data_IF_786790314612
#
_entry.id   IF_786790314612
#
_cell.length_a   1.000
_cell.length_b   1.000
_cell.length_c   1.000
_cell.angle_alpha   90.00
_cell.angle_beta   90.00
_cell.angle_gamma   90.00
#
_symmetry.space_group_name_H-M   'P 1'
#
loop_
_entity.id
_entity.type
_entity.pdbx_description
1 polymer ?
#
# COMPACT_ATOMS: atom_id res chain seq x y z
N UNK A 1 23.28 -3.39 18.13
CA UNK A 1 23.43 -3.36 16.98
C UNK A 1 22.89 -4.73 16.16
N UNK A 2 23.08 -5.84 16.20
CA UNK A 2 23.21 -6.89 15.15
C UNK A 2 21.57 -7.41 15.55
N UNK A 3 20.77 -7.46 16.63
CA UNK A 3 19.26 -7.63 16.60
C UNK A 3 18.63 -6.40 15.57
N UNK A 4 19.35 -5.16 15.30
CA UNK A 4 18.50 -4.27 14.18
C UNK A 4 18.49 -4.97 13.08
N UNK A 5 19.77 -5.30 12.81
CA UNK A 5 19.78 -6.07 11.30
C UNK A 5 19.42 -6.93 11.46
N UNK A 6 19.13 -7.78 12.23
CA UNK A 6 18.20 -9.53 11.85
C UNK A 6 17.22 -8.69 11.62
N UNK A 7 16.53 -7.34 12.70
CA UNK A 7 15.04 -7.15 12.30
C UNK A 7 15.09 -6.37 10.88
N UNK A 8 16.04 -5.51 10.41
CA UNK A 8 15.55 -5.49 8.98
C UNK A 8 16.07 -6.36 7.63
N UNK A 9 16.69 -7.09 8.40
CA UNK A 9 16.50 -8.68 7.74
C UNK A 9 15.07 -9.09 7.71
N UNK A 10 14.51 -9.29 8.53
CA UNK A 10 13.03 -9.42 8.62
C UNK A 10 12.05 -9.38 7.91
N UNK A 11 11.96 -7.73 8.28
CA UNK A 11 11.60 -7.03 7.22
C UNK A 11 11.45 -7.23 5.82
N UNK A 12 12.97 -6.98 5.45
CA UNK A 12 12.91 -7.20 3.78
C UNK A 12 12.59 -8.77 3.20
N UNK A 13 12.87 -10.21 4.30
CA UNK A 13 12.49 -11.24 3.65
C UNK A 13 10.90 -11.06 3.98
N UNK A 14 9.87 -9.93 4.33
CA UNK A 14 8.63 -10.02 4.52
C UNK A 14 8.14 -9.09 3.51
N UNK A 15 8.78 -8.66 2.07
CA UNK A 15 7.96 -7.93 1.23
C UNK A 15 7.01 -8.34 0.45
N UNK A 16 5.76 -7.88 0.25
CA UNK A 16 4.96 -8.27 -0.43
C UNK A 16 4.87 -9.87 -1.69
N UNK A 17 6.25 -9.61 -2.20
CA UNK A 17 6.57 -10.37 -3.55
C UNK A 17 7.07 -11.73 -2.88
N UNK A 18 7.28 -11.68 -1.44
CA UNK A 18 8.00 -12.85 -0.50
C UNK A 18 6.66 -14.05 -0.65
N UNK A 19 5.47 -13.50 -0.95
CA UNK A 19 4.36 -14.25 -0.58
C UNK A 19 4.66 -15.43 -1.07
N UNK A 20 4.33 -16.97 -0.58
CA UNK A 20 3.69 -17.08 0.62
C UNK A 20 4.71 -17.60 1.73
N UNK A 21 5.82 -16.51 1.78
CA UNK A 21 6.25 -16.81 2.97
C UNK A 21 5.79 -16.94 4.68
N UNK A 22 5.24 -17.84 5.06
CA UNK A 22 4.64 -18.24 6.11
C UNK A 22 5.44 -18.59 7.29
N UNK A 23 6.78 -18.26 6.97
CA UNK A 23 7.77 -18.51 7.98
C UNK A 23 7.35 -18.35 9.55
N UNK A 24 7.22 -18.80 11.11
CA UNK A 24 6.91 -18.06 11.96
C UNK A 24 8.12 -17.39 12.57
N UNK A 25 7.68 -16.09 13.20
CA UNK A 25 8.81 -15.41 14.28
C UNK A 25 9.42 -16.15 15.07
N UNK A 26 8.96 -17.33 15.77
CA UNK A 26 9.45 -18.21 16.17
C UNK A 26 10.81 -18.75 15.82
N UNK A 27 10.56 -19.52 14.62
CA UNK A 27 11.27 -20.48 13.61
C UNK A 27 12.49 -19.35 12.90
N UNK A 28 12.34 -17.76 12.29
CA UNK A 28 13.21 -16.91 11.98
C UNK A 28 13.93 -16.77 13.25
N UNK A 29 13.22 -16.64 14.70
CA UNK A 29 14.25 -16.43 15.95
C UNK A 29 15.15 -17.17 16.19
N UNK A 30 14.55 -18.59 16.05
CA UNK A 30 15.71 -19.40 16.39
C UNK A 30 16.92 -19.60 15.67
N UNK A 31 16.88 -19.33 13.96
CA UNK A 31 17.85 -19.29 13.55
C UNK A 31 19.06 -18.42 13.85
N UNK A 32 18.78 -17.18 14.46
CA UNK A 32 19.91 -16.08 14.53
C UNK A 32 19.65 -16.20 16.61
N UNK A 33 19.60 -17.42 17.43
CA UNK A 33 19.18 -16.97 18.70
C UNK A 33 18.75 -16.13 19.81
N UNK A 34 17.58 -15.54 18.24
CA UNK A 34 17.18 -14.03 19.45
C UNK A 34 15.61 -14.70 19.99
N UNK A 35 15.64 -13.87 21.12
CA UNK A 35 14.12 -13.63 21.65
C UNK A 35 13.27 -13.18 20.57
N UNK A 36 12.04 -13.50 20.37
CA UNK A 36 10.80 -13.13 19.68
C UNK A 36 10.38 -11.36 20.30
N UNK A 37 10.71 -11.29 21.46
CA UNK A 37 9.85 -9.74 21.85
C UNK A 37 11.38 -8.85 21.90
N UNK A 38 12.74 -9.34 21.47
CA UNK A 38 13.89 -8.45 21.09
C UNK A 38 13.32 -8.26 19.62
N UNK A 39 13.00 -9.29 19.01
CA UNK A 39 13.13 -9.14 17.36
C UNK A 39 11.41 -8.01 16.86
N UNK A 40 10.67 -8.10 17.92
CA UNK A 40 9.65 -7.63 17.75
C UNK A 40 9.72 -5.99 18.14
N UNK A 41 10.57 -5.77 19.34
CA UNK A 41 10.85 -4.36 19.97
C UNK A 41 11.96 -3.78 18.65
N UNK A 42 12.62 -4.15 17.75
CA UNK A 42 13.23 -3.76 17.03
C UNK A 42 12.74 -3.69 15.44
N UNK A 43 11.59 -4.30 15.12
CA UNK A 43 11.06 -4.40 13.80
C UNK A 43 9.88 -3.18 14.36
N UNK A 44 9.45 -2.92 15.32
CA UNK A 44 8.18 -2.31 15.48
C UNK A 44 9.28 -0.29 16.11
N UNK A 45 10.67 -0.32 16.07
CA UNK A 45 11.34 0.60 16.07
C UNK A 45 11.84 0.90 14.75
N UNK A 46 12.24 0.09 14.10
CA UNK A 46 12.34 0.31 12.41
C UNK A 46 11.04 0.62 11.72
N UNK A 47 9.86 0.44 11.77
CA UNK A 47 8.64 0.66 11.16
C UNK A 47 8.24 2.12 11.56
N UNK A 48 8.24 2.01 12.64
CA UNK A 48 7.89 3.81 13.50
C UNK A 48 9.43 4.47 13.18
N UNK A 49 10.60 4.94 12.91
CA UNK A 49 11.57 5.58 12.19
C UNK A 49 11.31 5.80 10.87
N UNK A 50 11.10 4.60 10.11
CA UNK A 50 11.37 4.73 8.68
C UNK A 50 9.47 4.62 8.29
N UNK A 51 9.10 4.66 8.85
CA UNK A 51 7.36 4.66 8.28
C UNK A 51 6.99 3.66 7.59
N UNK A 52 7.56 2.52 7.74
CA UNK A 52 7.64 1.64 7.17
C UNK A 52 5.49 1.02 6.78
N UNK A 53 5.41 0.58 5.49
CA UNK A 53 3.45 0.24 5.92
C UNK A 53 3.75 -1.05 6.07
N UNK A 54 2.82 -1.36 7.18
CA UNK A 54 2.86 -2.99 7.65
C UNK A 54 1.25 -3.58 7.49
N UNK A 55 0.88 -4.26 6.49
CA UNK A 55 0.09 -5.24 6.77
C UNK A 55 -0.15 -6.53 7.25
N UNK A 56 -1.35 -7.19 6.96
CA UNK A 56 -1.42 -8.72 7.50
C UNK A 56 -2.13 -9.57 6.35
N UNK A 57 -1.49 -10.62 6.18
CA UNK A 57 -2.41 -11.54 5.22
C UNK A 57 -3.52 -12.41 6.54
N UNK A 58 -4.27 -12.70 5.25
CA UNK A 58 -5.84 -13.97 6.43
C UNK A 58 -5.13 -14.61 7.44
N UNK A 59 -4.20 -15.23 7.22
CA UNK A 59 -3.15 -15.63 8.75
C UNK A 59 -2.16 -15.02 9.32
N UNK A 60 -2.34 -13.28 9.04
CA UNK A 60 -1.63 -12.81 10.38
C UNK A 60 -0.37 -12.54 10.03
N UNK A 61 0.18 -13.39 9.27
CA UNK A 61 1.98 -12.72 9.13
C UNK A 61 1.88 -11.24 8.58
N UNK A 62 2.75 -10.76 8.89
CA UNK A 62 3.16 -9.72 8.60
C UNK A 62 4.43 -9.43 7.74
N UNK A 63 3.83 -8.06 6.86
CA UNK A 63 4.16 -7.99 4.76
C UNK A 63 4.99 -6.59 5.30
N UNK A 64 5.57 -5.98 4.74
CA UNK A 64 6.03 -4.56 5.36
C UNK A 64 6.52 -3.92 3.83
N UNK A 65 6.42 -3.01 3.28
CA UNK A 65 6.42 -1.80 2.30
C UNK A 65 7.41 -0.79 2.67
N UNK A 66 7.98 -0.31 2.45
CA UNK A 66 9.07 1.14 2.56
C UNK A 66 8.89 2.18 1.61
N UNK A 67 7.65 3.30 2.13
CA UNK A 67 7.23 3.95 1.37
C UNK A 67 7.79 5.09 0.21
N UNK A 68 9.02 5.44 0.88
CA UNK A 68 9.83 5.66 0.02
C UNK A 68 10.62 5.50 -1.23
N UNK A 69 10.82 3.95 -1.17
CA UNK A 69 12.05 3.22 -2.17
C UNK A 69 11.34 1.44 -2.95
N UNK A 70 10.20 1.03 -2.41
CA UNK A 70 9.46 0.48 -2.86
C UNK A 70 9.09 0.65 -4.35
N UNK A 71 9.63 -0.07 -5.41
CA UNK A 71 9.41 0.33 -6.60
C UNK A 71 8.11 -0.01 -6.88
N UNK A 72 7.64 -1.03 -6.72
CA UNK A 72 6.44 -1.39 -6.57
C UNK A 72 5.16 -0.77 -6.18
N UNK A 73 5.38 0.05 -5.08
CA UNK A 73 4.55 0.98 -4.22
C UNK A 73 4.53 2.52 -5.05
N UNK A 74 5.54 2.74 -6.27
CA UNK A 74 6.07 3.98 -7.01
C UNK A 74 4.95 3.34 -8.44
N UNK A 75 5.06 2.37 -8.86
CA UNK A 75 4.77 1.88 -10.04
C UNK A 75 3.06 1.87 -9.24
N UNK A 76 2.43 1.96 -8.58
CA UNK A 76 0.85 1.92 -8.06
C UNK A 76 0.68 3.04 -8.10
N UNK A 77 1.32 3.98 -7.44
CA UNK A 77 1.35 5.55 -7.13
C UNK A 77 0.71 6.01 -8.40
N UNK A 78 1.81 5.78 -9.96
CA UNK A 78 1.57 6.57 -11.10
C UNK A 78 0.73 5.82 -11.86
N UNK A 79 0.23 4.50 -11.80
CA UNK A 79 -0.79 4.07 -12.29
C UNK A 79 -2.16 4.87 -11.39
N UNK A 80 -2.23 4.75 -10.30
CA UNK A 80 -2.83 5.39 -9.99
C UNK A 80 -3.51 7.01 -9.85
N UNK A 81 -2.32 7.87 -10.12
CA UNK A 81 -2.68 9.45 -10.88
C UNK A 81 -2.67 9.15 -12.34
N UNK A 82 -2.19 8.44 -12.76
CA UNK A 82 -2.72 8.66 -14.67
C UNK A 82 -4.32 8.09 -14.65
N UNK A 83 -4.63 7.25 -14.18
CA UNK A 83 -5.84 7.19 -14.11
C UNK A 83 -7.07 7.93 -13.41
N UNK A 84 -6.52 8.66 -12.62
CA UNK A 84 -7.33 9.29 -11.83
C UNK A 84 -7.55 10.89 -12.64
N UNK A 85 -6.67 11.59 -13.03
CA UNK A 85 -5.92 12.36 -13.92
C UNK A 85 -6.85 11.86 -15.41
N UNK A 86 -6.76 10.75 -16.24
CA UNK A 86 -8.17 10.78 -16.85
C UNK A 86 -9.38 10.99 -16.59
N UNK A 87 -9.71 10.48 -15.40
CA UNK A 87 -11.40 10.09 -14.50
C UNK A 87 -11.43 11.30 -14.57
N UNK A 88 -10.65 12.78 -14.15
CA UNK A 88 -11.11 13.94 -13.77
C UNK A 88 -11.25 14.71 -15.25
N UNK A 89 -10.24 14.32 -16.24
CA UNK A 89 -10.61 15.12 -17.48
C UNK A 89 -11.95 14.92 -18.21
N UNK A 90 -12.30 13.42 -18.06
CA UNK A 90 -13.43 13.00 -18.16
C UNK A 90 -14.99 13.71 -17.87
N UNK A 91 -14.79 13.95 -16.26
CA UNK A 91 -15.44 14.93 -15.23
C UNK A 91 -15.45 16.02 -16.04
N UNK A 92 -14.41 16.95 -16.55
CA UNK A 92 -14.50 18.12 -16.97
C UNK A 92 -15.16 18.14 -18.13
N UNK A 93 -14.76 17.40 -19.16
CA UNK A 93 -15.74 17.55 -20.82
C UNK A 93 -16.79 17.31 -20.65
N UNK A 94 -17.47 15.79 -19.40
CA UNK A 94 -18.36 15.28 -20.13
C UNK A 94 -19.55 15.69 -18.49
N UNK A 95 -19.30 16.10 -17.86
CA UNK A 95 -20.17 16.68 -16.35
C UNK A 95 -20.09 15.19 -16.03
N UNK A 96 -19.82 14.35 -16.46
CA UNK A 96 -20.07 12.95 -15.42
C UNK A 96 -19.44 12.70 -13.99
N UNK A 97 -20.17 12.25 -13.10
CA UNK A 97 -19.71 12.33 -11.69
C UNK A 97 -18.57 10.87 -11.40
N UNK A 98 -17.87 11.05 -10.64
CA UNK A 98 -16.42 10.28 -10.71
C UNK A 98 -17.53 9.33 -9.07
N UNK A 99 -16.86 8.29 -9.22
CA UNK A 99 -17.64 7.10 -7.82
C UNK A 99 -16.17 6.81 -7.91
N UNK A 100 -15.49 6.63 -6.57
CA UNK A 100 -14.11 6.80 -6.30
C UNK A 100 -13.93 5.18 -5.37
N UNK A 101 -15.25 4.19 -5.05
CA UNK A 101 -15.40 3.12 -5.13
C UNK A 101 -15.21 2.47 -6.21
N UNK A 102 -15.65 2.69 -7.29
CA UNK A 102 -15.56 1.87 -8.34
C UNK A 102 -14.54 1.93 -8.97
N UNK A 103 -13.72 3.26 -9.34
CA UNK A 103 -12.46 3.81 -9.65
C UNK A 103 -10.86 3.01 -8.62
N UNK A 104 -11.30 2.94 -7.47
CA UNK A 104 -10.72 1.52 -6.54
C UNK A 104 -10.59 0.75 -6.85
N UNK A 105 -11.82 -0.38 -7.43
CA UNK A 105 -12.02 -1.50 -7.84
C UNK A 105 -11.19 -1.69 -8.92
N UNK A 106 -11.75 -1.21 -9.89
CA UNK A 106 -10.76 -1.13 -11.48
C UNK A 106 -9.68 -0.77 -11.59
N UNK A 107 -9.26 -0.19 -10.11
CA UNK A 107 -7.39 0.33 -10.26
C UNK A 107 -6.53 -0.91 -9.67
N UNK A 108 -7.01 -1.50 -8.45
CA UNK A 108 -7.01 -2.44 -7.61
C UNK A 108 -6.47 -3.90 -8.86
N UNK A 109 -7.83 -4.11 -9.87
CA UNK A 109 -8.20 -5.15 -10.82
C UNK A 109 -6.63 -5.07 -11.61
N UNK A 110 -6.58 -3.70 -12.36
CA UNK A 110 -5.43 -3.38 -13.22
C UNK A 110 -4.11 -3.78 -12.68
N UNK A 111 -3.72 -3.09 -11.80
CA UNK A 111 -2.43 -3.32 -10.76
C UNK A 111 -2.22 -4.63 -10.20
N UNK A 112 -3.04 -5.30 -10.19
CA UNK A 112 -2.82 -6.97 -9.70
C UNK A 112 -2.95 -7.75 -11.06
N UNK A 113 -3.77 -7.39 -12.15
CA UNK A 113 -3.81 -8.62 -13.12
C UNK A 113 -3.09 -8.29 -14.29
N UNK A 114 -3.08 -6.55 -14.46
CA UNK A 114 -2.80 -6.60 -15.86
C UNK A 114 -0.82 -6.03 -16.00
N UNK A 115 -0.70 -5.12 -14.52
CA UNK A 115 0.52 -4.60 -14.00
C UNK A 115 1.58 -5.91 -13.65
N UNK A 116 0.89 -7.12 -12.99
CA UNK A 116 1.22 -7.80 -12.02
C UNK A 116 2.16 -6.91 -10.58
N UNK A 117 1.96 -5.87 -10.19
CA UNK A 117 3.14 -4.86 -9.50
C UNK A 117 2.27 -5.47 -7.86
N UNK A 118 1.19 -6.12 -7.67
CA UNK A 118 1.66 -6.88 -5.98
C UNK A 118 0.68 -8.12 -6.15
N UNK A 119 1.17 -9.08 -5.25
CA UNK A 119 0.64 -10.52 -5.54
C UNK A 119 -1.05 -10.41 -5.08
N UNK A 120 -1.44 -11.34 -5.96
CA UNK A 120 -3.26 -11.23 -5.97
C UNK A 120 -3.42 -11.94 -4.11
N UNK A 121 -2.92 -12.38 -3.67
CA UNK A 121 -2.99 -12.42 -2.59
C UNK A 121 -3.69 -11.69 -1.17
N UNK A 122 -3.14 -10.46 -1.46
CA UNK A 122 -3.04 -9.49 -0.83
C UNK A 122 -3.52 -8.45 -1.67
N UNK A 123 -4.90 -8.78 -2.37
CA UNK A 123 -5.64 -7.71 -3.11
C UNK A 123 -6.60 -7.26 -1.89
N UNK A 124 -6.67 -7.37 -0.44
CA UNK A 124 -7.71 -6.57 0.54
C UNK A 124 -7.15 -5.37 0.81
N UNK A 125 -5.47 -5.47 1.13
CA UNK A 125 -4.36 -5.09 1.63
C UNK A 125 -4.25 -3.92 0.77
N UNK A 126 -3.73 -4.31 -0.77
CA UNK A 126 -4.03 -3.57 -1.95
C UNK A 126 -5.13 -2.49 -1.69
N UNK A 127 -6.50 -2.98 -1.76
CA UNK A 127 -6.90 -1.94 -2.04
C UNK A 127 -6.99 -1.05 -1.04
N UNK A 128 -6.67 -1.08 0.20
CA UNK A 128 -7.00 -0.12 1.67
C UNK A 128 -5.97 1.05 0.54
N UNK A 129 -4.33 1.00 0.04
CA UNK A 129 -3.33 1.54 0.06
C UNK A 129 -3.83 2.45 -1.19
N UNK A 130 -5.08 1.93 -1.94
CA UNK A 130 -5.13 2.28 -3.73
C UNK A 130 -6.06 3.68 -2.92
N UNK A 131 -6.81 3.21 -2.07
CA UNK A 131 -8.33 3.34 -1.62
C UNK A 131 -7.37 5.07 -0.60
N UNK A 132 -6.89 4.92 -0.13
CA UNK A 132 -5.92 6.15 0.39
C UNK A 132 -5.20 7.06 -0.53
N UNK A 133 -4.63 6.57 -1.39
CA UNK A 133 -3.69 7.70 -2.75
C UNK A 133 -5.31 7.91 -3.68
N UNK A 134 -6.24 7.24 -4.01
CA UNK A 134 -7.49 7.68 -4.21
C UNK A 134 -8.14 8.64 -3.74
N UNK A 135 -8.70 8.64 -2.48
CA UNK A 135 -8.78 10.14 -1.49
C UNK A 135 -7.54 11.41 -1.65
N UNK A 136 -6.50 10.75 -1.25
CA UNK A 136 -5.70 11.94 -1.39
C UNK A 136 -5.58 12.48 -2.84
N UNK A 137 -5.54 12.15 -4.00
CA UNK A 137 -6.26 12.89 -5.43
C UNK A 137 -6.50 13.43 -5.80
N UNK A 138 -8.12 12.82 -4.98
CA UNK A 138 -9.47 13.66 -4.88
C UNK A 138 -9.74 14.64 -3.79
N UNK A 139 -8.75 15.08 -2.99
CA UNK A 139 -8.96 16.42 -2.37
C UNK A 139 -9.40 17.33 -3.24
N UNK A 140 -8.32 17.71 -4.20
CA UNK A 140 -8.25 18.81 -4.79
C UNK A 140 -9.62 18.84 -5.90
N UNK A 141 -10.17 17.72 -6.30
CA UNK A 141 -11.39 17.66 -6.80
C UNK A 141 -12.23 17.75 -6.15
N UNK A 142 -13.02 17.50 -5.07
CA UNK A 142 -13.99 17.42 -3.79
C UNK A 142 -13.98 19.02 -3.03
N UNK A 143 -12.91 20.04 -3.44
CA UNK A 143 -12.77 21.22 -3.07
C UNK A 143 -13.57 21.77 -4.61
N UNK A 144 -13.02 21.38 -5.91
CA UNK A 144 -13.49 22.14 -7.23
C UNK A 144 -15.05 22.04 -7.41
N UNK A 145 -15.00 20.35 -7.03
CA UNK A 145 -16.70 20.13 -7.07
C UNK A 145 -17.77 20.82 -6.16
N UNK A 146 -17.28 21.35 -4.63
CA UNK A 146 -17.73 22.32 -3.66
C UNK A 146 -17.88 23.72 -4.27
N UNK A 147 -16.72 24.15 -4.93
CA UNK A 147 -16.96 25.64 -5.58
C UNK A 147 -18.01 25.68 -6.71
N UNK A 148 -17.47 25.14 -7.59
CA UNK A 148 -18.77 24.90 -8.80
C UNK A 148 -20.17 24.94 -8.68
N UNK A 149 -20.83 24.14 -7.04
CA UNK A 149 -22.08 23.90 -6.93
C UNK A 149 -22.02 25.62 -5.68
N UNK A 150 -21.04 26.05 -5.12
CA UNK A 150 -21.31 27.59 -4.24
C UNK A 150 -21.19 28.92 -5.16
N UNK A 151 -20.63 28.42 -6.22
CA UNK A 151 -20.97 29.70 -7.55
C UNK A 151 -21.47 29.43 -8.89
N UNK A 152 -21.97 28.45 -8.82
CA UNK A 152 -22.61 28.35 -10.71
C UNK A 152 -23.89 27.75 -10.45
N UNK A 153 -24.72 27.15 -9.31
CA UNK A 153 -25.84 26.66 -9.05
C UNK A 153 -26.06 27.36 -8.00
#
# INVERSE_FOLDING_TARGET
MYKFYIAAYYIVTRHPFAFSAHETKKDFCKRFSLQISSLEYCVDKIISLFGYIKFLDDMNFPYFIDPERDLSLEIIKNIVKSKIEAAMIKFLLYNRPINSQILTEGLVSDIVFEHKAFPEELFRQLYDIVSSLVEEEFTDHNEYVMLQQKYFI
#
